data_IF_804108279262
#
_entry.id   IF_804108279262
#
_cell.length_a   1.000
_cell.length_b   1.000
_cell.length_c   1.000
_cell.angle_alpha   90.00
_cell.angle_beta   90.00
_cell.angle_gamma   90.00
#
_symmetry.space_group_name_H-M   'P 1'
#
loop_
_entity.id
_entity.type
_entity.pdbx_description
1 polymer ?
#
# COMPACT_ATOMS: atom_id res chain seq x y z
N UNK A 1 -3.24 -8.59 -40.58
CA UNK A 1 -3.85 -7.31 -39.78
C UNK A 1 -4.47 -7.77 -38.52
N UNK A 2 -4.22 -7.33 -37.45
CA UNK A 2 -5.17 -8.13 -36.32
C UNK A 2 -6.11 -6.89 -36.48
N UNK A 3 -7.84 -7.56 -36.17
CA UNK A 3 -8.53 -7.07 -36.35
C UNK A 3 -8.56 -5.30 -35.34
N UNK A 4 -9.14 -4.64 -35.44
CA UNK A 4 -8.95 -3.53 -34.60
C UNK A 4 -9.68 -3.75 -33.35
N UNK A 5 -8.45 -3.53 -32.06
CA UNK A 5 -9.62 -3.62 -31.11
C UNK A 5 -10.94 -2.91 -30.63
N UNK A 6 -11.70 -3.35 -30.05
CA UNK A 6 -13.04 -2.92 -29.09
C UNK A 6 -12.53 -1.18 -28.82
N UNK A 7 -11.48 -0.88 -27.93
CA UNK A 7 -11.50 0.64 -28.16
C UNK A 7 -10.68 1.38 -28.80
N UNK A 8 -10.14 0.96 -29.91
CA UNK A 8 -10.08 1.28 -31.49
C UNK A 8 -11.49 1.55 -32.27
N UNK A 9 -12.39 0.32 -32.52
CA UNK A 9 -13.92 0.44 -32.76
C UNK A 9 -14.48 2.18 -32.16
N UNK A 10 -14.70 2.25 -30.60
CA UNK A 10 -14.79 3.16 -30.13
C UNK A 10 -14.24 4.27 -30.23
N UNK A 11 -13.06 4.74 -30.04
CA UNK A 11 -12.22 5.99 -30.84
C UNK A 11 -12.97 6.44 -31.76
N UNK A 12 -12.68 5.79 -32.65
CA UNK A 12 -13.22 6.02 -34.34
C UNK A 12 -14.89 6.37 -34.14
N UNK A 13 -15.49 5.63 -33.18
CA UNK A 13 -17.62 5.86 -33.29
C UNK A 13 -17.45 7.63 -32.20
N UNK A 14 -16.40 7.60 -30.89
CA UNK A 14 -16.95 8.61 -30.59
C UNK A 14 -15.59 9.52 -30.71
N UNK A 15 -14.79 9.98 -31.82
CA UNK A 15 -14.12 11.16 -31.60
C UNK A 15 -14.36 12.48 -31.07
N UNK A 16 -14.85 12.55 -31.17
CA UNK A 16 -15.71 14.10 -30.06
C UNK A 16 -15.64 14.02 -28.64
N UNK A 17 -15.23 12.95 -28.18
CA UNK A 17 -15.20 12.78 -26.71
C UNK A 17 -13.63 11.73 -26.72
N UNK A 18 -13.18 10.74 -27.35
CA UNK A 18 -11.96 9.91 -27.25
C UNK A 18 -10.84 10.94 -27.87
N UNK A 19 -11.66 11.37 -28.81
CA UNK A 19 -10.47 12.21 -29.71
C UNK A 19 -10.03 13.58 -28.98
N UNK A 20 -10.63 14.12 -27.92
CA UNK A 20 -10.35 15.08 -27.55
C UNK A 20 -9.61 14.70 -26.11
N UNK A 21 -9.86 13.62 -25.59
CA UNK A 21 -9.07 13.16 -24.23
C UNK A 21 -7.96 12.66 -24.78
N UNK A 22 -7.43 12.14 -25.78
CA UNK A 22 -6.57 12.02 -26.51
C UNK A 22 -5.35 12.87 -27.16
N UNK A 23 -5.76 14.01 -27.66
CA UNK A 23 -5.47 15.35 -27.72
C UNK A 23 -4.98 15.82 -26.77
N UNK A 24 -5.90 15.84 -25.31
CA UNK A 24 -5.27 16.77 -24.17
C UNK A 24 -4.31 15.63 -23.36
N UNK A 25 -4.28 14.02 -22.74
CA UNK A 25 -3.97 13.48 -22.41
C UNK A 25 -3.33 13.01 -22.51
N UNK A 26 -2.83 11.95 -23.65
CA UNK A 26 -2.43 10.82 -24.80
C UNK A 26 -1.04 11.04 -25.07
N UNK A 27 -0.04 9.98 -24.50
CA UNK A 27 1.10 10.25 -24.07
C UNK A 27 1.84 8.83 -25.39
N UNK A 28 2.62 8.69 -25.90
CA UNK A 28 3.55 8.00 -26.20
C UNK A 28 5.08 7.68 -25.80
N UNK A 29 5.26 6.65 -25.05
CA UNK A 29 6.95 6.47 -24.15
C UNK A 29 7.91 5.67 -25.18
N UNK A 30 8.37 5.96 -25.66
CA UNK A 30 9.36 4.80 -26.20
C UNK A 30 10.16 4.59 -25.50
N UNK A 31 10.20 3.08 -24.76
CA UNK A 31 11.28 2.41 -24.02
C UNK A 31 12.30 1.52 -24.57
N UNK A 32 13.46 1.20 -24.47
CA UNK A 32 14.49 0.91 -25.20
C UNK A 32 14.73 -0.62 -24.44
N UNK A 33 14.21 -0.95 -23.20
CA UNK A 33 14.08 -1.98 -22.54
C UNK A 33 12.64 -2.36 -21.52
N UNK A 34 12.36 -3.62 -21.21
CA UNK A 34 11.26 -3.90 -20.16
C UNK A 34 11.33 -3.11 -18.85
N UNK A 35 12.47 -3.05 -18.47
CA UNK A 35 12.63 -2.73 -16.69
C UNK A 35 12.56 -1.12 -17.02
N UNK A 36 13.01 -0.30 -18.43
CA UNK A 36 12.44 0.94 -18.28
C UNK A 36 10.72 1.21 -18.53
N UNK A 37 10.56 0.27 -19.09
CA UNK A 37 9.00 -0.14 -19.23
C UNK A 37 8.38 -0.17 -18.48
N UNK A 38 8.53 -1.10 -17.37
CA UNK A 38 7.87 -1.38 -15.89
C UNK A 38 8.34 -0.19 -14.84
N UNK A 39 9.32 0.56 -15.12
CA UNK A 39 10.22 1.63 -14.21
C UNK A 39 8.96 2.76 -14.44
N UNK A 40 8.49 2.91 -15.82
CA UNK A 40 7.66 4.51 -16.62
C UNK A 40 5.85 4.02 -15.85
N UNK A 41 5.48 2.42 -16.39
CA UNK A 41 4.61 2.26 -15.82
C UNK A 41 4.19 2.82 -14.34
N UNK A 42 4.90 1.94 -13.84
CA UNK A 42 4.83 2.45 -11.96
C UNK A 42 4.79 3.86 -11.79
N UNK A 43 5.73 4.80 -12.13
CA UNK A 43 5.73 6.19 -12.06
C UNK A 43 4.17 6.37 -12.52
N UNK A 44 3.94 6.39 -14.18
CA UNK A 44 2.68 6.79 -14.08
C UNK A 44 1.27 6.07 -13.12
N UNK A 45 1.77 4.73 -12.95
CA UNK A 45 0.35 4.30 -12.00
C UNK A 45 -0.79 4.35 -12.12
N UNK A 46 -1.49 3.69 -13.21
CA UNK A 46 -2.49 4.09 -14.29
C UNK A 46 -3.45 3.41 -13.32
N UNK A 47 -4.78 3.53 -13.50
CA UNK A 47 -6.09 3.18 -12.84
C UNK A 47 -6.17 1.44 -13.95
N UNK A 48 -6.07 1.75 -14.85
CA UNK A 48 -5.86 0.58 -15.67
C UNK A 48 -4.69 0.29 -16.93
N UNK A 49 -4.56 -0.60 -16.85
CA UNK A 49 -2.69 -1.60 -17.52
C UNK A 49 -2.92 -2.77 -18.09
N UNK A 50 -2.84 -2.36 -19.55
CA UNK A 50 -2.77 -3.64 -20.66
C UNK A 50 -1.48 -3.68 -20.86
N UNK A 51 -1.05 -4.97 -20.27
CA UNK A 51 -0.14 -5.28 -21.12
C UNK A 51 -0.35 -6.25 -22.19
N UNK A 52 0.68 -6.21 -23.06
CA UNK A 52 0.51 -6.62 -24.57
C UNK A 52 2.30 -7.18 -24.99
N UNK A 53 2.85 -7.91 -24.47
CA UNK A 53 4.21 -7.75 -24.68
C UNK A 53 4.64 -9.62 -24.72
N UNK A 54 5.60 -9.74 -25.14
CA UNK A 54 5.92 -11.50 -24.87
C UNK A 54 6.47 -11.98 -23.68
N UNK A 55 6.31 -10.80 -22.27
CA UNK A 55 6.64 -11.08 -21.07
C UNK A 55 5.75 -10.67 -20.03
N UNK A 56 4.32 -10.67 -20.36
CA UNK A 56 3.33 -10.66 -19.42
C UNK A 56 3.20 -11.19 -18.08
N UNK A 57 3.77 -12.22 -18.08
CA UNK A 57 4.10 -12.78 -16.75
C UNK A 57 5.23 -12.54 -15.76
N UNK A 58 6.27 -11.67 -16.57
CA UNK A 58 7.15 -10.72 -15.90
C UNK A 58 6.45 -9.73 -15.48
N UNK A 59 5.40 -9.10 -16.28
CA UNK A 59 5.09 -7.67 -15.54
C UNK A 59 4.36 -8.08 -14.59
N UNK A 60 3.39 -8.95 -14.53
CA UNK A 60 2.45 -9.03 -13.60
C UNK A 60 3.44 -9.46 -12.27
N UNK A 61 4.73 -10.34 -11.73
CA UNK A 61 5.50 -10.16 -10.86
C UNK A 61 6.33 -8.93 -10.21
N UNK A 62 6.73 -8.26 -11.46
CA UNK A 62 7.03 -6.96 -11.02
C UNK A 62 6.08 -5.57 -10.74
N UNK A 63 5.30 -5.01 -11.04
CA UNK A 63 4.62 -4.58 -11.21
C UNK A 63 4.04 -4.14 -10.25
N UNK A 64 4.12 -2.65 -9.25
CA UNK A 64 3.42 -2.80 -7.81
C UNK A 64 2.40 -1.24 -7.98
N UNK A 65 2.52 -0.76 -9.26
CA UNK A 65 1.57 0.35 -9.10
C UNK A 65 0.67 0.56 -10.37
N UNK A 66 -0.15 0.61 -9.71
CA UNK A 66 -1.18 -0.23 -10.97
C UNK A 66 -2.88 -0.14 -10.16
N UNK A 67 -4.27 -0.08 -10.92
CA UNK A 67 -5.58 -0.33 -10.41
C UNK A 67 -5.94 -1.96 -10.51
N UNK A 68 -5.59 -2.41 -11.75
CA UNK A 68 -6.06 -3.39 -12.47
C UNK A 68 -4.53 -3.25 -13.04
N UNK A 69 -4.56 -4.58 -13.46
CA UNK A 69 -3.54 -5.07 -14.60
C UNK A 69 -4.40 -6.35 -15.46
N UNK A 70 -4.40 -6.19 -16.98
CA UNK A 70 -4.68 -6.86 -17.92
C UNK A 70 -3.80 -7.56 -18.46
N UNK A 71 -3.27 -8.65 -18.79
CA UNK A 71 -2.18 -9.36 -19.24
C UNK A 71 -2.61 -10.08 -21.11
N UNK A 72 -2.10 -9.70 -21.64
CA UNK A 72 -2.02 -10.71 -23.16
C UNK A 72 -3.58 -9.79 -23.76
N UNK A 73 -3.42 -10.65 -25.11
CA UNK A 73 -4.70 -10.43 -25.76
C UNK A 73 -6.02 -10.94 -25.92
N UNK A 74 -5.95 -11.77 -24.66
CA UNK A 74 -7.43 -12.22 -24.60
C UNK A 74 -8.37 -11.56 -23.61
N UNK A 75 -7.40 -10.66 -22.84
CA UNK A 75 -7.87 -10.03 -21.60
C UNK A 75 -7.98 -8.35 -21.81
N UNK A 76 -9.49 -8.22 -21.56
CA UNK A 76 -9.72 -6.62 -21.32
C UNK A 76 -10.41 -5.91 -20.31
N UNK A 77 -10.30 -4.60 -20.28
CA UNK A 77 -10.58 -3.58 -19.46
C UNK A 77 -12.85 -4.02 -19.24
N UNK A 78 -13.36 -4.63 -20.44
CA UNK A 78 -14.54 -4.25 -20.46
C UNK A 78 -15.09 -5.81 -19.94
N UNK A 79 -14.48 -6.85 -19.91
CA UNK A 79 -14.58 -8.12 -19.27
C UNK A 79 -14.27 -8.08 -17.85
N UNK A 80 -13.28 -7.20 -17.49
CA UNK A 80 -12.76 -7.05 -15.75
C UNK A 80 -14.43 -6.20 -15.16
N UNK A 81 -14.90 -4.80 -15.60
CA UNK A 81 -16.06 -4.46 -15.55
C UNK A 81 -17.04 -5.47 -15.35
N UNK A 82 -17.67 -6.57 -16.20
CA UNK A 82 -18.63 -6.95 -16.37
C UNK A 82 -19.02 -8.11 -15.93
N UNK A 83 -18.61 -9.09 -16.04
CA UNK A 83 -18.42 -10.75 -16.12
C UNK A 83 -17.16 -11.24 -15.35
N UNK A 84 -15.96 -11.08 -15.22
CA UNK A 84 -14.69 -11.51 -14.28
C UNK A 84 -15.05 -11.73 -13.09
N UNK A 85 -15.45 -10.34 -12.43
CA UNK A 85 -16.27 -10.59 -11.30
C UNK A 85 -14.94 -9.75 -10.09
N UNK A 86 -13.84 -9.20 -11.09
CA UNK A 86 -12.83 -8.49 -10.12
C UNK A 86 -13.53 -7.30 -10.19
N UNK A 87 -12.62 -6.65 -8.98
CA UNK A 87 -13.33 -5.12 -8.59
C UNK A 87 -13.03 -4.26 -10.03
N UNK A 88 -14.16 -3.34 -10.25
CA UNK A 88 -14.01 -2.51 -10.97
C UNK A 88 -13.97 -0.99 -10.28
N UNK A 89 -14.16 -0.88 -9.14
CA UNK A 89 -13.90 0.80 -8.38
C UNK A 89 -12.59 0.85 -7.88
N UNK A 90 -12.13 1.38 -8.93
CA UNK A 90 -10.14 1.19 -9.13
C UNK A 90 -9.44 2.78 -7.99
N UNK A 91 -8.08 2.55 -8.48
CA UNK A 91 -8.00 3.83 -7.75
C UNK A 91 -7.55 4.61 -9.29
N UNK A 92 -7.66 5.91 -8.67
CA UNK A 92 -7.41 7.32 -9.90
C UNK A 92 -6.09 8.15 -9.08
N UNK A 93 -5.40 9.13 -10.06
CA UNK A 93 -4.86 9.53 -9.93
C UNK A 93 -3.60 9.45 -8.69
N UNK A 94 -2.84 8.29 -9.57
CA UNK A 94 -1.67 7.53 -9.32
C UNK A 94 -1.92 6.88 -7.26
N UNK A 95 -3.11 6.71 -7.50
CA UNK A 95 -3.30 6.03 -6.29
C UNK A 95 -3.22 4.71 -5.94
N UNK A 96 -2.92 4.15 -7.36
CA UNK A 96 -2.53 2.65 -7.70
C UNK A 96 -0.99 2.37 -6.72
N UNK A 97 0.03 3.50 -6.06
CA UNK A 97 1.01 3.15 -5.84
C UNK A 97 0.33 2.24 -4.09
N UNK A 98 -0.28 2.90 -3.79
CA UNK A 98 -0.73 2.46 -2.18
C UNK A 98 -2.15 1.70 -2.15
N UNK A 99 -3.05 1.32 -3.15
CA UNK A 99 -4.23 1.14 -3.42
C UNK A 99 -4.56 -0.32 -4.28
N UNK A 100 -5.28 -1.21 -4.12
CA UNK A 100 -5.86 -1.40 -5.08
C UNK A 100 -7.24 -0.90 -5.81
N UNK A 101 -7.96 -0.03 -4.64
CA UNK A 101 -9.28 0.34 -5.17
C UNK A 101 -10.25 -0.56 -4.14
N UNK A 102 -11.36 -0.36 -4.42
CA UNK A 102 -12.26 -1.42 -3.37
C UNK A 102 -12.24 -2.88 -3.14
N UNK A 103 -12.41 -3.25 -1.77
CA UNK A 103 -12.35 -5.11 -1.95
C UNK A 103 -13.33 -4.83 -0.32
N UNK A 104 -13.44 -6.00 0.26
CA UNK A 104 -14.31 -6.19 1.22
C UNK A 104 -13.60 -6.05 2.15
N UNK A 105 -12.47 -5.63 2.82
CA UNK A 105 -11.53 -4.82 3.82
C UNK A 105 -11.94 -3.42 3.90
N UNK A 106 -12.53 -2.67 3.38
CA UNK A 106 -13.08 -1.80 2.65
C UNK A 106 -14.06 -1.68 4.09
N UNK A 107 -15.10 -2.66 4.09
CA UNK A 107 -16.24 -2.87 4.98
C UNK A 107 -15.90 -2.96 6.41
N UNK A 108 -14.27 -3.66 6.53
CA UNK A 108 -13.89 -4.31 7.75
C UNK A 108 -13.50 -3.47 8.77
N UNK A 109 -14.30 -3.31 9.92
CA UNK A 109 -13.51 -2.48 11.05
C UNK A 109 -12.58 -3.12 11.60
N UNK A 110 -11.12 -2.99 11.92
CA UNK A 110 -10.06 -3.51 12.78
C UNK A 110 -9.80 -2.73 14.33
N UNK A 111 -10.25 -3.43 14.91
CA UNK A 111 -10.02 -3.28 16.45
C UNK A 111 -8.80 -3.39 16.98
N UNK A 112 -7.56 -2.34 17.79
CA UNK A 112 -6.58 -3.54 19.00
C UNK A 112 -7.68 -3.53 20.40
N UNK A 113 -6.44 -4.35 21.24
CA UNK A 113 -6.94 -4.51 22.34
C UNK A 113 -5.25 -4.68 22.98
N UNK A 114 -5.47 -4.41 24.21
CA UNK A 114 -3.81 -4.97 24.92
C UNK A 114 -4.28 -5.14 26.29
N UNK A 115 -3.81 -6.58 26.83
CA UNK A 115 -3.73 -6.65 28.38
C UNK A 115 -2.48 -7.28 28.51
N UNK A 116 -2.00 -6.95 29.94
CA UNK A 116 -0.75 -7.46 30.26
C UNK A 116 -1.23 -8.26 31.64
N UNK A 117 -1.30 -9.69 31.61
CA UNK A 117 -1.49 -10.86 32.05
C UNK A 117 -1.06 -10.98 33.84
N UNK A 118 0.47 -10.41 33.89
CA UNK A 118 1.17 -10.72 35.11
C UNK A 118 2.02 -9.53 35.85
N UNK A 119 2.05 -9.12 36.88
CA UNK A 119 2.79 -8.20 37.39
C UNK A 119 4.20 -7.62 36.90
N UNK A 120 5.11 -9.15 36.50
CA UNK A 120 6.32 -9.05 36.42
C UNK A 120 6.56 -7.97 34.74
N UNK A 121 5.46 -8.59 33.71
CA UNK A 121 5.25 -8.14 32.15
C UNK A 121 5.16 -6.64 32.58
N UNK A 122 3.91 -6.49 33.74
CA UNK A 122 3.65 -4.79 33.70
C UNK A 122 4.94 -4.24 34.17
N UNK A 123 5.54 -4.95 35.21
CA UNK A 123 6.52 -3.95 35.31
C UNK A 123 7.66 -3.49 34.73
N UNK A 124 8.09 -4.63 33.67
CA UNK A 124 9.37 -5.06 32.55
C UNK A 124 8.81 -3.43 31.78
N UNK A 125 7.36 -3.88 31.08
CA UNK A 125 6.87 -2.72 29.98
C UNK A 125 6.74 -1.59 30.66
N UNK A 126 6.69 -1.58 31.28
CA UNK A 126 6.33 -0.01 32.44
C UNK A 126 8.07 0.73 32.48
N UNK A 127 8.39 -0.24 32.77
CA UNK A 127 10.58 0.21 32.78
C UNK A 127 10.59 0.73 31.36
N UNK A 128 10.56 0.02 30.43
CA UNK A 128 10.61 0.43 29.21
C UNK A 128 10.14 1.37 28.78
N UNK A 129 8.78 1.78 28.95
CA UNK A 129 8.10 2.59 28.53
C UNK A 129 8.19 3.66 28.76
N UNK A 130 8.17 3.44 30.60
CA UNK A 130 8.86 4.79 30.52
C UNK A 130 10.16 5.45 30.35
N UNK A 131 11.21 4.69 29.58
CA UNK A 131 12.82 5.41 29.57
C UNK A 131 12.62 5.85 28.09
N UNK A 132 11.59 5.24 27.49
CA UNK A 132 11.29 5.34 25.75
C UNK A 132 10.59 7.18 26.10
N UNK A 133 9.30 6.91 26.51
CA UNK A 133 8.58 8.24 26.95
C UNK A 133 9.19 9.61 27.51
N UNK A 134 10.55 9.36 28.51
CA UNK A 134 10.86 10.41 29.00
C UNK A 134 12.02 10.82 27.75
N UNK A 135 13.09 9.91 26.63
CA UNK A 135 13.98 10.12 25.77
C UNK A 135 12.98 10.83 24.71
N UNK A 136 11.71 10.33 24.55
CA UNK A 136 10.89 11.31 23.58
C UNK A 136 9.98 12.64 24.19
N UNK A 137 10.66 13.03 25.70
CA UNK A 137 9.92 14.68 26.27
C UNK A 137 8.56 13.92 26.60
N UNK A 138 8.00 13.06 26.44
CA UNK A 138 6.42 13.04 26.88
C UNK A 138 6.17 12.24 28.56
N UNK A 139 6.84 13.19 29.52
CA UNK A 139 6.93 13.40 31.06
C UNK A 139 5.53 12.57 31.58
N UNK A 140 4.31 13.06 30.74
CA UNK A 140 2.83 12.56 31.04
C UNK A 140 2.67 10.84 31.10
N UNK A 141 3.50 10.76 29.94
CA UNK A 141 3.64 8.91 30.18
C UNK A 141 4.52 8.48 30.62
N UNK A 142 5.58 8.65 30.96
CA UNK A 142 7.00 7.99 31.67
C UNK A 142 6.15 7.99 33.00
N UNK A 143 5.45 9.11 33.62
CA UNK A 143 4.55 9.14 34.74
C UNK A 143 3.92 7.88 34.82
N UNK A 144 2.73 7.47 33.51
CA UNK A 144 1.84 6.52 33.68
C UNK A 144 2.67 5.42 33.57
N UNK A 145 3.99 5.02 33.10
CA UNK A 145 4.66 3.86 33.51
C UNK A 145 5.48 3.89 34.59
N UNK A 146 5.82 5.05 35.36
CA UNK A 146 6.27 4.88 36.76
C UNK A 146 5.30 4.25 37.72
N UNK A 147 4.49 4.95 37.61
CA UNK A 147 3.01 4.51 38.60
C UNK A 147 3.21 3.00 38.62
N UNK A 148 3.04 1.89 37.38
CA UNK A 148 2.80 1.00 37.22
C UNK A 148 4.32 -0.01 37.59
N UNK A 149 5.57 0.53 37.30
CA UNK A 149 6.50 0.02 37.59
C UNK A 149 7.04 -0.04 39.36
N UNK A 150 6.24 1.46 40.19
CA UNK A 150 5.76 0.85 41.21
C UNK A 150 5.35 0.22 41.63
N UNK A 151 3.99 -0.05 41.35
CA UNK A 151 2.75 -0.58 42.02
C UNK A 151 2.95 -1.96 41.33
N UNK A 152 3.36 -2.77 40.39
CA UNK A 152 3.87 -4.27 40.26
C UNK A 152 5.15 -4.67 40.49
N UNK A 153 5.94 -3.82 40.39
CA UNK A 153 7.72 -4.12 40.70
C UNK A 153 8.14 -3.86 41.82
N UNK A 154 7.64 -2.38 42.57
CA UNK A 154 8.01 -2.02 43.85
C UNK A 154 9.45 -1.23 42.83
N UNK A 155 9.76 -1.26 42.04
CA UNK A 155 11.14 -0.40 41.60
C UNK A 155 10.60 1.18 40.79
N UNK A 156 11.54 2.16 41.55
CA UNK A 156 11.37 3.05 41.07
C UNK A 156 12.58 3.13 39.33
N UNK A 157 12.11 3.99 38.30
CA UNK A 157 12.66 3.73 36.97
C UNK A 157 14.12 4.48 37.04
N UNK A 158 15.06 4.04 36.63
CA UNK A 158 16.42 4.43 36.35
C UNK A 158 16.70 5.63 35.25
N UNK A 159 16.61 6.61 34.87
CA UNK A 159 16.68 7.78 33.80
C UNK A 159 18.52 7.83 33.75
N UNK A 160 18.91 7.91 32.39
CA UNK A 160 20.00 8.29 32.34
C UNK A 160 21.34 7.19 32.10
N UNK A 161 20.66 5.99 32.38
CA UNK A 161 21.42 4.73 32.46
C UNK A 161 21.56 4.09 30.97
N UNK A 162 22.72 3.90 29.99
CA UNK A 162 22.52 3.07 28.81
C UNK A 162 22.09 1.82 28.95
N UNK A 163 21.07 1.15 28.33
CA UNK A 163 20.32 0.20 28.16
C UNK A 163 21.51 -1.40 28.18
N UNK A 164 22.46 -1.33 27.78
CA UNK A 164 23.93 -2.11 27.25
C UNK A 164 24.42 -2.26 28.68
N UNK A 165 23.46 -1.93 29.89
CA UNK A 165 24.01 -1.66 31.31
C UNK A 165 22.80 -3.10 32.37
N UNK A 166 21.57 -2.90 31.69
CA UNK A 166 20.94 -3.88 32.14
C UNK A 166 21.05 -5.25 32.08
N UNK A 167 21.65 -6.02 33.01
CA UNK A 167 22.35 -7.73 32.68
C UNK A 167 20.73 -8.21 32.65
N UNK A 168 20.49 -8.85 31.82
CA UNK A 168 19.05 -9.77 31.55
C UNK A 168 18.93 -10.64 32.86
N UNK A 169 17.88 -10.93 33.25
CA UNK A 169 17.59 -11.79 34.34
C UNK A 169 17.58 -12.88 33.68
#
# INVERSE_FOLDING_TARGET
PLPPSSAASDVYKRQDTAGVSWKDYGEIILCESYDEMLMKANEIASEHVQVMTDRDEWFLKNMTSYGALFLGARTNVANGDKVIGTNHTLPTKKAGRYTGGLWVGKFIKTHTYQKITTDEAATKIAEYGSRLSYLEGFIGHAEQCNVRARRYGGINVAYGKPVSKIKPK
#
